data_IF_772271426655
#
_entry.id   IF_772271426655
#
_cell.length_a   1.000
_cell.length_b   1.000
_cell.length_c   1.000
_cell.angle_alpha   90.00
_cell.angle_beta   90.00
_cell.angle_gamma   90.00
#
_symmetry.space_group_name_H-M   'P 1'
#
loop_
_entity.id
_entity.type
_entity.pdbx_description
1 polymer ?
#
# COMPACT_ATOMS: atom_id res chain seq x y z
N UNK A 1 27.88 -25.95 -53.35
CA UNK A 1 28.45 -24.79 -52.89
C UNK A 1 28.34 -23.37 -52.93
N UNK A 2 27.29 -22.69 -52.40
CA UNK A 2 26.50 -22.21 -52.27
C UNK A 2 27.06 -21.01 -51.23
N UNK A 3 27.32 -19.66 -52.04
CA UNK A 3 28.34 -18.77 -51.25
C UNK A 3 27.55 -17.44 -50.47
N UNK A 4 26.64 -17.60 -49.60
CA UNK A 4 26.11 -16.69 -48.77
C UNK A 4 27.30 -15.53 -48.51
N UNK A 5 26.45 -14.12 -49.10
CA UNK A 5 27.12 -12.94 -48.78
C UNK A 5 27.15 -12.58 -47.11
N UNK A 6 28.19 -11.65 -46.52
CA UNK A 6 28.52 -11.45 -45.63
C UNK A 6 27.28 -10.23 -45.09
N UNK A 7 26.23 -11.08 -43.82
CA UNK A 7 25.42 -10.42 -43.31
C UNK A 7 26.04 -8.94 -42.75
N UNK A 8 25.79 -8.10 -43.37
CA UNK A 8 26.26 -6.46 -42.53
C UNK A 8 25.52 -6.41 -41.23
N UNK A 9 26.40 -6.82 -40.19
CA UNK A 9 26.26 -6.26 -38.62
C UNK A 9 25.60 -4.84 -38.60
N UNK A 10 24.82 -4.66 -38.61
CA UNK A 10 23.93 -2.88 -38.73
C UNK A 10 23.62 -2.71 -37.39
N UNK A 11 24.80 -2.46 -36.29
CA UNK A 11 24.52 -1.34 -35.47
C UNK A 11 23.54 -1.83 -34.52
N UNK A 12 24.15 -2.54 -33.28
CA UNK A 12 23.65 -2.38 -31.74
C UNK A 12 23.92 -1.00 -31.62
N UNK A 13 22.16 -0.77 -31.59
CA UNK A 13 21.71 0.78 -31.00
C UNK A 13 22.62 0.95 -29.78
N UNK A 14 23.89 0.98 -29.10
CA UNK A 14 24.13 1.38 -27.99
C UNK A 14 23.19 2.64 -27.31
N UNK A 15 22.01 2.44 -27.20
CA UNK A 15 21.09 2.98 -26.41
C UNK A 15 22.39 3.66 -24.74
N UNK A 16 22.54 4.75 -25.25
CA UNK A 16 23.22 5.45 -24.21
C UNK A 16 22.33 5.34 -23.21
N UNK A 17 22.99 4.26 -21.84
CA UNK A 17 22.30 4.27 -20.90
C UNK A 17 21.39 6.03 -19.89
N UNK A 18 20.39 6.12 -20.60
CA UNK A 18 20.28 7.54 -19.79
C UNK A 18 20.66 7.62 -18.32
N UNK A 19 20.51 8.92 -17.81
CA UNK A 19 20.70 8.97 -16.27
C UNK A 19 19.79 8.78 -15.86
N UNK A 20 19.59 7.80 -14.92
CA UNK A 20 18.48 7.00 -13.89
C UNK A 20 17.18 8.51 -13.02
N UNK A 21 16.95 9.23 -14.06
CA UNK A 21 16.42 10.25 -13.43
C UNK A 21 14.89 9.95 -13.00
N UNK A 22 14.22 9.04 -13.90
CA UNK A 22 13.10 8.09 -12.99
C UNK A 22 13.53 7.46 -11.61
N UNK A 23 14.11 6.57 -11.45
CA UNK A 23 14.77 5.97 -10.18
C UNK A 23 15.23 7.24 -9.07
N UNK A 24 15.61 8.04 -9.15
CA UNK A 24 16.71 9.39 -8.68
C UNK A 24 14.78 10.15 -8.05
N UNK A 25 14.19 10.49 -8.80
CA UNK A 25 12.79 11.23 -8.41
C UNK A 25 11.80 10.10 -7.48
N UNK A 26 11.94 9.01 -8.05
CA UNK A 26 10.87 7.97 -7.23
C UNK A 26 11.64 7.95 -5.74
N UNK A 27 13.21 7.46 -5.99
CA UNK A 27 13.50 7.44 -4.47
C UNK A 27 13.62 8.52 -3.53
N UNK A 28 13.73 9.95 -4.18
CA UNK A 28 13.83 11.19 -3.14
C UNK A 28 12.43 11.13 -3.01
N UNK A 29 11.50 10.91 -4.02
CA UNK A 29 9.88 10.87 -3.32
C UNK A 29 9.44 9.87 -2.30
N UNK A 30 10.28 8.74 -2.14
CA UNK A 30 9.96 7.86 -1.09
C UNK A 30 10.39 8.41 -0.20
N UNK A 31 11.71 8.40 0.03
CA UNK A 31 12.65 9.41 1.27
C UNK A 31 11.51 10.86 1.59
N UNK A 32 11.30 11.51 0.78
CA UNK A 32 11.01 12.88 1.19
C UNK A 32 9.49 12.48 2.37
N UNK A 33 8.79 11.87 1.67
CA UNK A 33 7.17 10.81 1.96
C UNK A 33 7.66 10.29 3.84
N UNK A 34 8.67 9.56 3.69
CA UNK A 34 9.38 9.12 5.04
C UNK A 34 9.74 10.50 5.94
N UNK A 35 10.50 11.21 6.00
CA UNK A 35 10.72 12.57 6.18
C UNK A 35 9.38 13.27 6.49
N UNK A 36 8.74 13.55 6.09
CA UNK A 36 7.67 14.65 6.19
C UNK A 36 6.31 13.51 7.34
N UNK A 37 6.52 12.22 7.22
CA UNK A 37 5.78 11.33 7.70
C UNK A 37 6.52 11.36 9.54
N UNK A 38 7.86 11.24 8.98
CA UNK A 38 8.68 11.21 10.04
C UNK A 38 8.41 12.47 11.28
N UNK A 39 8.20 13.95 10.63
CA UNK A 39 7.63 15.09 11.16
C UNK A 39 6.65 15.38 11.90
N UNK A 40 5.48 14.59 10.69
CA UNK A 40 4.25 15.11 11.08
C UNK A 40 4.05 13.91 12.49
N UNK A 41 4.31 12.90 12.43
CA UNK A 41 4.26 12.22 13.68
C UNK A 41 4.79 12.40 14.81
N UNK A 42 5.87 13.27 14.84
CA UNK A 42 6.48 14.13 15.98
C UNK A 42 5.37 15.01 16.64
N UNK A 43 4.67 15.63 15.63
CA UNK A 43 3.65 16.76 16.34
C UNK A 43 2.32 16.08 16.46
N UNK A 44 2.39 14.54 16.74
CA UNK A 44 0.75 14.05 17.41
C UNK A 44 1.53 14.40 19.04
N UNK A 45 0.52 14.96 19.93
CA UNK A 45 0.71 15.29 21.06
C UNK A 45 -0.20 13.83 21.76
N UNK A 46 0.47 13.25 23.19
CA UNK A 46 0.23 12.17 23.52
C UNK A 46 0.43 13.15 25.28
N UNK A 47 -0.90 12.69 26.13
CA UNK A 47 -0.86 12.48 27.80
C UNK A 47 0.50 12.55 27.88
N UNK A 48 0.86 12.95 29.15
CA UNK A 48 2.05 12.99 30.07
C UNK A 48 1.80 11.52 30.78
N UNK A 49 0.20 10.99 31.10
CA UNK A 49 0.02 9.35 31.31
C UNK A 49 -0.31 8.52 30.76
N UNK A 50 0.72 8.44 29.11
CA UNK A 50 0.57 7.49 28.48
C UNK A 50 1.73 6.87 28.88
N UNK A 51 1.67 5.47 29.14
CA UNK A 51 3.06 4.62 29.56
C UNK A 51 2.22 3.28 28.43
N UNK A 52 2.94 3.48 27.43
CA UNK A 52 2.79 1.99 26.55
C UNK A 52 3.20 2.39 24.82
N UNK A 53 3.09 1.42 24.13
CA UNK A 53 2.84 1.97 22.79
C UNK A 53 1.73 2.77 21.90
N UNK A 54 1.33 3.68 21.75
CA UNK A 54 0.41 4.33 21.32
C UNK A 54 0.36 4.58 19.86
N UNK A 55 -0.75 5.57 19.48
CA UNK A 55 -0.99 5.70 17.97
C UNK A 55 0.49 6.52 17.07
N UNK A 56 1.11 6.98 17.91
CA UNK A 56 2.20 8.24 17.16
C UNK A 56 3.02 7.08 16.92
N UNK A 57 3.11 5.44 17.32
CA UNK A 57 4.63 4.80 17.20
C UNK A 57 4.30 4.35 15.37
N UNK A 58 2.87 4.05 15.16
CA UNK A 58 2.56 3.96 13.75
C UNK A 58 3.12 4.70 12.54
N UNK A 59 2.99 6.01 12.99
CA UNK A 59 3.64 6.54 11.83
C UNK A 59 5.21 6.81 12.09
N UNK A 60 5.78 6.24 13.59
CA UNK A 60 7.26 6.36 13.06
C UNK A 60 7.80 4.97 12.33
N UNK A 61 7.21 3.83 12.66
CA UNK A 61 7.50 2.77 12.08
C UNK A 61 7.65 3.01 10.11
N UNK A 62 6.51 3.29 10.16
CA UNK A 62 6.30 3.17 8.27
C UNK A 62 7.11 4.33 8.12
N UNK A 63 7.81 5.93 8.63
CA UNK A 63 8.25 6.61 7.88
C UNK A 63 9.79 6.53 8.53
N UNK A 64 10.09 5.57 9.38
CA UNK A 64 11.73 5.07 9.07
C UNK A 64 11.64 3.70 8.31
N UNK A 65 10.75 3.11 8.11
CA UNK A 65 10.86 1.83 6.64
C UNK A 65 11.10 2.96 5.66
N UNK A 66 10.40 3.94 4.86
CA UNK A 66 10.11 4.37 4.08
C UNK A 66 11.68 5.18 4.17
N UNK A 67 11.88 6.23 4.74
CA UNK A 67 13.44 6.49 5.37
C UNK A 67 14.59 5.59 4.53
N UNK A 68 14.19 4.33 5.47
CA UNK A 68 15.42 3.01 5.13
C UNK A 68 15.67 2.87 3.94
N UNK A 69 14.25 2.76 3.00
CA UNK A 69 14.06 2.02 1.59
C UNK A 69 14.66 2.84 0.62
N UNK A 70 14.25 4.33 0.88
CA UNK A 70 14.19 5.85 0.21
C UNK A 70 16.16 5.72 -0.13
N UNK A 71 16.55 5.28 1.28
CA UNK A 71 17.96 6.06 1.06
C UNK A 71 18.82 4.91 1.09
N UNK A 72 18.29 3.51 1.57
CA UNK A 72 18.36 1.92 0.76
C UNK A 72 18.90 2.35 -0.91
N UNK A 73 17.88 2.80 -1.90
CA UNK A 73 18.25 3.25 -3.15
C UNK A 73 18.56 4.14 -3.64
N UNK A 74 18.71 5.12 -3.04
CA UNK A 74 19.31 6.28 -3.31
C UNK A 74 21.10 5.86 -3.12
N UNK A 75 21.73 4.63 -2.29
CA UNK A 75 22.78 4.31 -2.06
C UNK A 75 22.89 3.16 -3.22
N UNK A 76 22.12 2.88 -3.45
CA UNK A 76 22.09 1.54 -4.43
C UNK A 76 22.71 2.43 -6.16
N UNK A 77 21.74 3.24 -6.37
CA UNK A 77 21.64 3.95 -7.31
C UNK A 77 23.19 4.73 -7.49
N UNK A 78 23.46 5.33 -6.34
CA UNK A 78 24.92 5.81 -6.21
C UNK A 78 25.82 5.07 -6.23
N UNK A 79 25.90 3.49 -6.06
CA UNK A 79 26.74 2.31 -6.29
C UNK A 79 26.73 1.88 -7.95
N UNK A 80 26.02 2.33 -8.73
CA UNK A 80 25.60 2.52 -9.78
C UNK A 80 24.84 0.88 -10.20
N UNK A 81 24.38 0.33 -9.06
CA UNK A 81 23.03 -1.06 -9.02
C UNK A 81 21.88 -0.12 -9.82
N UNK A 82 21.23 -0.07 -11.24
CA UNK A 82 20.28 0.32 -11.77
C UNK A 82 18.89 -0.74 -10.65
N UNK A 83 17.93 -0.75 -10.67
CA UNK A 83 16.75 -1.37 -10.95
C UNK A 83 16.50 -2.05 -13.06
N UNK A 84 16.72 -3.58 -13.20
CA UNK A 84 16.84 -3.91 -13.90
C UNK A 84 15.47 -3.51 -14.22
N UNK A 85 14.97 -2.99 -15.91
CA UNK A 85 13.25 -2.60 -16.35
C UNK A 85 12.77 -3.92 -16.18
N UNK A 86 12.46 -4.34 -15.39
CA UNK A 86 10.96 -4.97 -15.19
C UNK A 86 10.17 -5.55 -16.65
N UNK A 87 10.84 -6.32 -17.56
CA UNK A 87 10.08 -7.13 -18.71
C UNK A 87 8.50 -6.83 -18.09
N UNK A 88 7.98 -5.90 -17.57
CA UNK A 88 6.48 -5.58 -16.88
C UNK A 88 5.74 -6.70 -17.90
N UNK A 89 4.83 -7.26 -17.22
CA UNK A 89 3.65 -8.56 -17.28
C UNK A 89 3.05 -7.50 -18.68
N UNK A 90 3.28 -7.66 -19.79
CA UNK A 90 2.62 -7.53 -20.80
C UNK A 90 1.84 -6.26 -20.94
N UNK A 91 2.36 -5.15 -20.44
CA UNK A 91 1.89 -4.00 -20.17
C UNK A 91 1.77 -3.01 -21.43
N UNK A 92 0.65 -3.56 -21.88
CA UNK A 92 -0.10 -2.48 -23.69
C UNK A 92 -0.14 -1.29 -23.25
N UNK A 93 0.65 -0.48 -23.53
CA UNK A 93 0.24 1.12 -23.51
C UNK A 93 -0.83 1.69 -23.70
N UNK A 94 -1.33 0.64 -24.69
CA UNK A 94 -2.97 1.61 -24.85
C UNK A 94 -4.20 1.07 -24.24
N UNK A 95 -3.91 0.15 -23.11
CA UNK A 95 -4.38 -0.56 -22.65
C UNK A 95 -5.13 0.85 -21.73
N UNK A 96 -6.43 0.77 -21.70
CA UNK A 96 -7.33 1.68 -20.96
C UNK A 96 -7.55 1.62 -19.74
N UNK A 97 -7.91 2.63 -18.66
CA UNK A 97 -8.25 2.51 -17.31
C UNK A 97 -9.28 1.73 -17.55
N UNK A 98 -9.41 1.02 -16.58
CA UNK A 98 -11.43 0.37 -16.26
C UNK A 98 -11.58 1.30 -15.14
N UNK A 99 -12.31 2.04 -15.46
CA UNK A 99 -12.86 3.20 -14.80
C UNK A 99 -14.00 2.73 -13.96
N UNK A 100 -14.79 1.20 -14.35
CA UNK A 100 -15.48 0.81 -13.67
C UNK A 100 -15.20 0.45 -12.87
N UNK A 101 -14.10 -0.74 -12.42
CA UNK A 101 -13.37 -0.97 -11.12
C UNK A 101 -12.89 -0.20 -10.32
N UNK A 102 -12.61 1.25 -10.82
CA UNK A 102 -12.59 2.61 -10.12
C UNK A 102 -13.52 2.77 -9.75
N UNK A 103 -14.75 2.94 -9.97
CA UNK A 103 -15.86 3.18 -9.56
C UNK A 103 -16.33 2.34 -8.52
N UNK A 104 -16.50 0.90 -8.29
CA UNK A 104 -16.66 -0.08 -7.75
C UNK A 104 -15.96 0.34 -6.14
N UNK A 105 -14.61 0.18 -6.74
CA UNK A 105 -13.64 0.40 -5.63
C UNK A 105 -13.66 1.63 -4.70
N UNK A 106 -14.51 2.78 -5.30
CA UNK A 106 -14.84 4.22 -4.84
C UNK A 106 -16.04 4.18 -3.99
N UNK A 107 -16.89 3.09 -4.43
CA UNK A 107 -18.41 2.93 -3.73
C UNK A 107 -18.07 1.92 -2.97
N UNK A 108 -17.49 0.81 -2.78
CA UNK A 108 -16.91 -0.18 -1.44
C UNK A 108 -16.52 1.00 -0.65
N UNK A 109 -15.56 1.85 -1.03
CA UNK A 109 -14.60 3.05 0.27
C UNK A 109 -15.76 3.85 0.62
N UNK A 110 -16.02 4.60 0.28
CA UNK A 110 -18.04 5.23 0.84
C UNK A 110 -18.77 4.07 1.09
N UNK A 111 -19.16 3.30 0.79
CA UNK A 111 -19.88 1.81 1.86
C UNK A 111 -19.38 1.75 2.91
N UNK A 112 -17.75 2.09 3.33
CA UNK A 112 -16.92 1.84 4.61
C UNK A 112 -17.32 2.45 5.33
N UNK A 113 -17.54 3.95 4.64
CA UNK A 113 -17.51 5.08 5.50
C UNK A 113 -18.49 5.41 6.24
N UNK A 114 -19.94 5.25 5.59
CA UNK A 114 -20.93 5.37 5.87
C UNK A 114 -21.10 3.68 7.07
N UNK A 115 -20.61 2.48 7.00
CA UNK A 115 -21.09 1.68 7.51
C UNK A 115 -19.90 2.01 8.70
N UNK A 116 -19.10 2.30 8.84
CA UNK A 116 -18.35 2.54 10.65
C UNK A 116 -19.52 3.26 11.99
N UNK A 117 -20.36 4.03 11.40
CA UNK A 117 -21.04 4.28 12.27
C UNK A 117 -22.29 3.13 12.86
N UNK A 118 -22.73 2.45 12.33
CA UNK A 118 -23.98 2.28 11.97
C UNK A 118 -23.37 0.48 12.89
N UNK A 119 -22.51 -0.05 12.02
CA UNK A 119 -22.45 -1.60 12.03
C UNK A 119 -20.91 -1.47 12.41
N UNK A 120 -20.15 -0.53 12.56
CA UNK A 120 -19.16 -0.95 13.95
C UNK A 120 -17.63 -1.09 12.74
N UNK A 121 -16.68 -0.44 12.76
CA UNK A 121 -15.18 -0.78 12.19
C UNK A 121 -14.98 -1.76 11.55
N UNK A 122 -14.74 -2.98 12.77
CA UNK A 122 -14.67 -4.29 12.11
C UNK A 122 -15.23 -4.73 11.01
N UNK A 123 -16.76 -4.75 11.27
CA UNK A 123 -17.95 -5.22 9.69
C UNK A 123 -17.81 -4.36 8.58
N UNK A 124 -17.61 -3.04 8.83
CA UNK A 124 -17.15 -1.90 7.92
C UNK A 124 -15.72 -2.38 6.85
N UNK A 125 -14.95 -2.64 7.72
CA UNK A 125 -13.37 -3.36 7.15
C UNK A 125 -13.33 -5.00 6.29
N UNK A 126 -14.00 -5.56 6.95
CA UNK A 126 -14.56 -6.39 6.53
C UNK A 126 -15.48 -6.51 5.17
N UNK A 127 -16.61 -5.80 5.15
CA UNK A 127 -16.81 -5.11 4.01
C UNK A 127 -16.58 -4.36 2.58
N UNK A 128 -14.99 -3.55 2.87
CA UNK A 128 -14.40 -3.38 2.02
C UNK A 128 -13.32 -4.27 1.61
N UNK A 129 -12.79 -5.11 3.03
CA UNK A 129 -11.74 -6.00 2.06
C UNK A 129 -12.84 -6.94 0.97
N UNK A 130 -13.55 -7.56 1.59
CA UNK A 130 -14.57 -8.14 0.39
C UNK A 130 -14.53 -7.49 -0.89
N UNK A 131 -15.53 -6.58 -0.72
CA UNK A 131 -15.47 -5.70 -1.93
C UNK A 131 -14.54 -5.76 -2.70
N UNK A 132 -13.57 -4.86 -2.09
CA UNK A 132 -12.06 -4.85 -3.06
C UNK A 132 -11.84 -6.17 -3.64
N UNK A 133 -11.74 -6.98 -2.64
CA UNK A 133 -11.49 -8.47 -3.52
C UNK A 133 -12.15 -9.40 -4.54
N UNK A 134 -13.68 -8.99 -4.25
CA UNK A 134 -14.11 -9.28 -4.99
C UNK A 134 -14.55 -8.28 -6.64
N UNK A 135 -14.01 -7.07 -6.32
CA UNK A 135 -14.50 -6.46 -7.41
C UNK A 135 -12.78 -6.43 -8.28
N UNK A 136 -11.40 -6.66 -8.03
CA UNK A 136 -10.22 -7.40 -8.45
C UNK A 136 -10.15 -8.68 -9.01
N UNK A 137 -11.09 -9.27 -9.37
CA UNK A 137 -11.93 -10.79 -10.31
C UNK A 137 -11.80 -11.44 -9.16
N UNK A 138 -12.15 -11.45 -8.01
CA UNK A 138 -11.42 -12.74 -7.46
C UNK A 138 -12.65 -14.04 -7.44
N UNK A 139 -12.47 -14.93 -7.70
CA UNK A 139 -13.47 -16.43 -8.20
C UNK A 139 -13.91 -16.86 -6.87
N UNK A 140 -13.46 -16.78 -5.82
CA UNK A 140 -14.00 -17.60 -4.54
C UNK A 140 -14.67 -17.16 -3.84
N UNK A 141 -15.72 -16.67 -3.82
CA UNK A 141 -16.23 -15.60 -2.67
C UNK A 141 -16.31 -15.96 -1.67
N UNK A 142 -16.60 -17.49 -0.97
CA UNK A 142 -16.47 -17.77 0.51
C UNK A 142 -14.83 -17.62 1.17
N UNK A 143 -13.49 -17.72 -0.11
CA UNK A 143 -12.44 -17.64 0.56
C UNK A 143 -12.09 -16.12 0.51
N UNK A 144 -12.81 -15.31 -0.08
CA UNK A 144 -12.74 -13.81 0.08
C UNK A 144 -13.24 -13.06 1.50
N UNK A 145 -14.76 -13.83 1.78
CA UNK A 145 -14.91 -13.36 2.67
C UNK A 145 -14.62 -13.79 4.54
N UNK A 146 -13.72 -14.81 4.20
CA UNK A 146 -12.79 -15.30 5.26
C UNK A 146 -11.56 -14.46 5.59
N UNK A 147 -11.03 -14.38 4.62
CA UNK A 147 -9.75 -13.33 4.46
C UNK A 147 -10.16 -11.93 4.83
N UNK A 148 -11.47 -11.18 4.20
CA UNK A 148 -11.65 -10.14 4.51
C UNK A 148 -12.07 -9.92 6.18
N UNK A 149 -12.68 -10.94 7.07
CA UNK A 149 -13.19 -11.25 8.02
C UNK A 149 -12.17 -11.15 8.88
N UNK A 150 -11.13 -11.85 8.66
CA UNK A 150 -9.75 -12.43 9.39
C UNK A 150 -9.08 -10.98 9.03
N UNK A 151 -8.36 -10.33 8.11
CA UNK A 151 -7.62 -8.98 8.07
C UNK A 151 -8.36 -8.03 9.10
N UNK A 152 -9.74 -7.94 8.70
CA UNK A 152 -10.68 -6.81 9.40
C UNK A 152 -10.26 -6.69 11.22
N UNK A 153 -10.20 -8.51 11.34
CA UNK A 153 -10.06 -8.64 13.26
C UNK A 153 -8.66 -8.40 13.69
N UNK A 154 -7.61 -8.83 12.90
CA UNK A 154 -6.07 -8.96 12.69
C UNK A 154 -5.74 -7.20 12.91
N UNK A 155 -6.17 -6.16 11.64
CA UNK A 155 -5.88 -4.60 12.18
C UNK A 155 -6.49 -4.33 13.59
N UNK A 156 -8.38 -4.66 13.75
CA UNK A 156 -8.86 -3.81 15.20
C UNK A 156 -7.95 -4.75 16.14
N UNK A 157 -7.05 -5.92 16.33
CA UNK A 157 -6.40 -6.26 17.36
C UNK A 157 -4.89 -5.25 17.29
N UNK A 158 -4.18 -4.86 16.21
CA UNK A 158 -3.06 -4.14 16.02
C UNK A 158 -3.40 -2.48 16.23
N UNK A 159 -4.68 -2.28 15.57
CA UNK A 159 -5.05 -0.94 16.12
C UNK A 159 -5.63 -0.42 17.27
N UNK A 160 -6.79 -1.37 17.51
CA UNK A 160 -7.44 -1.21 19.43
C UNK A 160 -6.73 -1.85 20.67
N UNK A 161 -5.63 -3.04 19.99
CA UNK A 161 -5.18 -3.96 21.32
C UNK A 161 -3.32 -3.05 21.65
N UNK A 162 -3.25 -3.00 20.24
CA UNK A 162 -1.54 -2.46 20.28
C UNK A 162 -0.86 -1.16 20.18
N UNK A 163 -1.62 -0.32 19.36
CA UNK A 163 -1.70 0.84 19.20
C UNK A 163 -2.67 1.72 19.99
N UNK A 164 -3.98 1.53 20.80
CA UNK A 164 -4.64 1.64 22.01
C UNK A 164 -5.50 3.17 21.06
N UNK A 165 -5.61 2.63 19.82
CA UNK A 165 -6.98 3.65 19.08
C UNK A 165 -8.33 2.89 19.15
N UNK A 166 -9.00 3.67 19.89
CA UNK A 166 -10.67 4.06 20.03
C UNK A 166 -11.14 3.93 18.44
N UNK A 167 -11.58 2.28 18.27
CA UNK A 167 -12.17 2.22 16.75
C UNK A 167 -13.64 1.75 17.05
N UNK A 168 -15.23 2.62 16.50
CA UNK A 168 -16.21 2.71 17.03
C UNK A 168 -16.55 0.97 16.68
N UNK A 169 -17.13 0.14 17.78
CA UNK A 169 -17.74 -0.78 18.02
C UNK A 169 -19.07 -0.95 17.12
N UNK A 170 -19.76 0.29 16.92
CA UNK A 170 -21.12 0.67 16.09
C UNK A 170 -22.19 -0.19 16.94
N UNK A 171 -23.51 0.67 16.78
CA UNK A 171 -24.72 0.33 17.36
C UNK A 171 -25.09 -0.99 17.63
N UNK A 172 -24.82 -1.92 16.67
CA UNK A 172 -25.36 -3.35 16.71
C UNK A 172 -23.83 -4.70 17.52
N UNK A 173 -23.10 -3.92 17.61
CA UNK A 173 -22.13 -4.41 18.49
C UNK A 173 -21.63 -4.03 19.92
N UNK A 174 -22.42 -3.34 20.42
CA UNK A 174 -22.69 -2.56 21.88
C UNK A 174 -22.77 -3.25 22.71
N UNK A 175 -22.95 -4.15 22.48
CA UNK A 175 -23.26 -5.41 24.02
C UNK A 175 -21.71 -6.62 23.56
N UNK A 176 -20.58 -6.28 23.20
CA UNK A 176 -19.75 -7.00 22.78
C UNK A 176 -18.38 -6.57 23.14
N UNK A 177 -17.58 -6.85 24.41
CA UNK A 177 -16.87 -5.91 24.77
C UNK A 177 -15.03 -6.04 24.52
N UNK A 178 -15.08 -6.97 23.66
CA UNK A 178 -14.27 -7.31 22.93
C UNK A 178 -13.77 -6.09 21.32
N UNK A 179 -15.11 -5.21 21.14
CA UNK A 179 -15.30 -4.35 20.52
C UNK A 179 -15.22 -2.80 20.91
N UNK A 180 -15.37 -3.04 22.40
CA UNK A 180 -15.57 -1.74 22.59
C UNK A 180 -13.88 -1.27 23.50
N UNK A 181 -13.14 -0.55 22.06
CA UNK A 181 -11.39 -0.23 22.23
C UNK A 181 -11.58 0.78 22.65
#
# INVERSE_FOLDING_TARGET
MSTHPPEAQTGGVDTAAGRPIGEIIFAAGVLSLGIVGFVAGAGIKMPPSATGIGPREFPFIVSGLLIFLGTAIIIQLLRGRRGAPEEGEDVDPNAKTDWLTVAKLVGFVALHILLIVPAGWPVAAAVLFFGASWTLGSLSWWRNAVIAVVMALVLQFVFAGLLGVSLPAGFLLEGVEIFNG
#
